data_IF_990354240910
#
_entry.id   IF_990354240910
#
_cell.length_a   1.000
_cell.length_b   1.000
_cell.length_c   1.000
_cell.angle_alpha   90.00
_cell.angle_beta   90.00
_cell.angle_gamma   90.00
#
_symmetry.space_group_name_H-M   'P 1'
#
loop_
_entity.id
_entity.type
_entity.pdbx_description
1 polymer ?
#
# COMPACT_ATOMS: atom_id res chain seq x y z
N UNK A 1 1.18 1.86 11.66
CA UNK A 1 0.87 0.70 11.66
C UNK A 1 0.00 0.27 10.35
N UNK A 2 0.40 -0.87 9.52
CA UNK A 2 -0.44 -1.10 8.25
C UNK A 2 -1.14 -1.84 8.02
N UNK A 3 -2.65 -1.63 7.87
CA UNK A 3 -3.64 -2.73 7.34
C UNK A 3 -4.22 -2.53 5.77
N UNK A 4 -4.05 -3.49 5.10
CA UNK A 4 -5.00 -3.91 3.76
C UNK A 4 -5.66 -5.38 3.73
N UNK A 5 -6.25 -5.09 2.58
CA UNK A 5 -6.82 -6.46 2.22
C UNK A 5 -5.59 -7.87 2.21
N UNK A 6 -4.82 -7.63 1.39
CA UNK A 6 -3.80 -8.95 1.20
C UNK A 6 -2.60 -8.77 2.25
N UNK A 7 -2.70 -9.50 2.65
CA UNK A 7 -1.01 -10.14 3.50
C UNK A 7 0.56 -9.91 2.83
N UNK A 8 0.21 -10.08 1.49
CA UNK A 8 1.75 -9.07 1.43
C UNK A 8 1.51 -7.70 0.82
N UNK A 9 -0.02 -7.11 0.81
CA UNK A 9 0.34 -5.54 0.77
C UNK A 9 0.83 -5.46 2.44
N UNK A 10 0.01 -5.81 3.09
CA UNK A 10 0.64 -5.58 4.62
C UNK A 10 2.10 -5.71 4.80
N UNK A 11 2.29 -6.93 4.52
CA UNK A 11 4.45 -7.00 4.69
C UNK A 11 4.55 -5.94 4.16
N UNK A 12 4.71 -5.69 3.04
CA UNK A 12 5.11 -4.76 1.84
C UNK A 12 5.38 -3.44 2.58
N UNK A 13 4.18 -2.89 2.89
CA UNK A 13 3.99 -1.81 3.43
C UNK A 13 4.89 -1.49 5.15
N UNK A 14 4.82 -2.81 5.66
CA UNK A 14 5.65 -2.68 6.87
C UNK A 14 7.12 -2.76 6.85
N UNK A 15 7.44 -3.59 6.06
CA UNK A 15 8.98 -3.38 5.46
C UNK A 15 9.52 -2.05 4.84
N UNK A 16 8.28 -1.15 3.91
CA UNK A 16 9.12 -0.25 3.81
C UNK A 16 8.94 1.14 4.95
N UNK A 17 8.02 1.20 6.23
CA UNK A 17 8.20 1.62 7.29
C UNK A 17 9.65 0.95 8.52
N UNK A 18 9.79 -0.16 8.19
CA UNK A 18 11.24 -0.48 8.90
C UNK A 18 12.33 -0.16 8.26
N UNK A 19 12.05 0.03 6.89
CA UNK A 19 13.29 0.70 6.40
C UNK A 19 13.25 2.35 6.20
N UNK A 20 12.37 2.68 7.15
CA UNK A 20 12.36 4.47 7.23
C UNK A 20 11.20 5.00 6.34
N UNK A 21 10.70 4.36 5.47
CA UNK A 21 9.84 5.25 4.53
C UNK A 21 8.79 5.74 5.50
N UNK A 22 7.79 6.99 5.20
CA UNK A 22 7.04 7.65 5.68
C UNK A 22 5.66 6.58 5.47
N UNK A 23 4.77 7.23 5.92
CA UNK A 23 3.33 6.63 5.67
C UNK A 23 2.98 6.70 4.70
N UNK A 24 2.69 7.63 3.41
CA UNK A 24 2.75 7.72 1.99
C UNK A 24 3.43 6.46 1.30
N UNK A 25 5.08 6.67 1.32
CA UNK A 25 5.67 5.37 0.96
C UNK A 25 5.14 3.85 0.98
N UNK A 26 4.58 3.73 2.05
CA UNK A 26 4.09 2.58 2.79
C UNK A 26 2.47 2.20 1.88
N UNK A 27 1.83 3.07 1.81
CA UNK A 27 0.64 3.24 1.36
C UNK A 27 0.44 2.96 -0.12
N UNK A 28 1.76 3.64 -0.69
CA UNK A 28 2.01 3.29 -2.33
C UNK A 28 2.42 1.62 -2.37
N UNK A 29 3.58 1.54 -1.18
CA UNK A 29 3.64 -0.53 -1.87
C UNK A 29 2.87 -0.97 -1.52
N UNK A 30 1.94 -0.34 -0.47
CA UNK A 30 0.61 -1.92 -0.78
C UNK A 30 -0.11 -1.61 -1.71
N UNK A 31 -0.69 -0.38 -2.24
CA UNK A 31 -1.24 -0.06 -3.62
C UNK A 31 -0.69 -0.98 -4.70
N UNK A 32 0.56 -1.22 -4.95
CA UNK A 32 1.14 -1.13 -5.93
C UNK A 32 1.30 -3.22 -5.90
N UNK A 33 1.80 -3.65 -4.65
CA UNK A 33 1.64 -5.03 -4.48
C UNK A 33 0.41 -5.57 -4.51
N UNK A 34 -1.06 -5.01 -4.10
CA UNK A 34 -1.98 -5.16 -4.05
C UNK A 34 -2.64 -5.36 -5.69
N UNK A 35 -2.32 -4.30 -6.29
CA UNK A 35 -2.67 -4.54 -7.97
C UNK A 35 -1.76 -5.79 -8.70
N UNK A 36 -1.06 -6.52 -7.85
CA UNK A 36 -0.18 -7.73 -8.02
C UNK A 36 -1.20 -9.18 -7.49
N UNK A 37 -0.93 -8.87 -6.50
CA UNK A 37 -1.60 -9.98 -5.84
C UNK A 37 -3.47 -10.28 -5.59
N UNK A 38 -3.78 -8.95 -5.94
CA UNK A 38 -5.33 -8.53 -6.00
C UNK A 38 -5.83 -7.95 -7.32
N UNK A 39 -5.36 -8.71 -8.53
CA UNK A 39 -5.91 -8.39 -9.56
C UNK A 39 -7.40 -8.22 -9.98
N UNK A 40 -8.31 -8.94 -8.99
CA UNK A 40 -9.90 -8.56 -9.67
C UNK A 40 -10.11 -7.59 -8.76
N UNK A 41 -9.65 -6.84 -8.16
CA UNK A 41 -9.99 -5.45 -7.10
C UNK A 41 -9.21 -4.34 -7.40
N UNK A 42 -7.72 -4.58 -7.64
CA UNK A 42 -6.92 -3.60 -7.71
C UNK A 42 -5.68 -3.90 -8.84
N UNK A 43 -5.34 -2.67 -9.97
CA UNK A 43 -4.80 -2.79 -11.10
C UNK A 43 -3.96 -1.25 -11.81
N UNK A 44 -3.09 -1.55 -11.79
CA UNK A 44 -2.38 -0.88 -12.96
C UNK A 44 -3.08 0.46 -13.85
N UNK A 45 -4.16 -0.17 -14.90
CA UNK A 45 -5.05 0.65 -15.55
C UNK A 45 -5.79 1.51 -14.53
N UNK A 46 -6.22 1.41 -13.45
CA UNK A 46 -7.05 1.41 -12.65
C UNK A 46 -6.99 3.27 -11.91
N UNK A 47 -7.72 3.65 -10.75
CA UNK A 47 -7.53 5.03 -10.72
C UNK A 47 -7.58 4.47 -8.83
N UNK A 48 -6.55 5.42 -7.92
CA UNK A 48 -6.64 5.49 -6.86
C UNK A 48 -6.51 6.89 -6.19
N UNK A 49 -6.99 6.99 -4.76
CA UNK A 49 -6.79 8.48 -3.95
C UNK A 49 -6.06 8.01 -2.84
N UNK A 50 -5.38 8.65 -2.35
CA UNK A 50 -4.87 9.10 -0.85
C UNK A 50 -5.13 10.13 -0.40
N UNK A 51 -5.98 9.61 0.84
CA UNK A 51 -6.21 11.33 1.77
C UNK A 51 -5.16 11.34 2.86
N UNK A 52 -4.82 11.98 3.20
CA UNK A 52 -3.48 11.76 4.42
C UNK A 52 -3.75 13.38 5.20
N UNK A 53 -4.30 12.71 6.17
CA UNK A 53 -4.14 13.78 7.62
C UNK A 53 -3.02 14.24 8.07
N UNK A 54 -2.51 15.14 8.03
CA UNK A 54 -0.94 15.95 8.87
C UNK A 54 -1.49 16.39 9.54
N UNK A 55 -0.82 16.32 11.16
CA UNK A 55 -1.06 17.48 12.15
C UNK A 55 -0.96 18.45 11.98
#
# INVERSE_FOLDING_TARGET
MVVAAQPEAVEAGAEVLRNGGNAVDAAIACGLVAGVVDPQMCGIAGFGNCQIMMP
#
